data_IF_213197547497
#
_entry.id   IF_213197547497
#
_cell.length_a   1.000
_cell.length_b   1.000
_cell.length_c   1.000
_cell.angle_alpha   90.00
_cell.angle_beta   90.00
_cell.angle_gamma   90.00
#
_symmetry.space_group_name_H-M   'P 1'
#
loop_
_entity.id
_entity.type
_entity.pdbx_description
1 polymer ?
#
# COMPACT_ATOMS: atom_id res chain seq x y z
N UNK A 1 13.35 -4.51 31.48
CA UNK A 1 12.99 -3.93 30.13
C UNK A 1 12.80 -5.23 29.11
N UNK A 2 11.65 -5.09 28.45
CA UNK A 2 11.54 -6.29 27.21
C UNK A 2 12.57 -6.05 26.12
N UNK A 3 13.56 -6.74 25.73
CA UNK A 3 14.46 -6.58 24.51
C UNK A 3 13.66 -6.71 23.77
N UNK A 4 13.95 -6.36 22.74
CA UNK A 4 13.36 -6.92 21.00
C UNK A 4 14.26 -7.22 20.40
N UNK A 5 13.60 -8.39 19.50
CA UNK A 5 14.70 -9.09 18.39
C UNK A 5 14.29 -8.72 17.07
N UNK A 6 14.98 -7.71 15.98
CA UNK A 6 14.46 -8.21 14.51
C UNK A 6 15.32 -9.21 14.07
N UNK A 7 14.95 -9.90 13.21
CA UNK A 7 15.67 -11.22 12.36
C UNK A 7 15.78 -10.79 11.07
N UNK A 8 16.64 -10.90 10.47
CA UNK A 8 17.17 -10.37 9.08
C UNK A 8 18.08 -11.80 8.76
N UNK A 9 17.87 -12.13 7.04
CA UNK A 9 18.60 -12.37 7.03
C UNK A 9 20.69 -12.26 6.90
N UNK A 10 21.03 -11.46 7.55
CA UNK A 10 22.50 -10.99 7.80
C UNK A 10 22.60 -11.31 8.96
N UNK A 11 21.26 -11.76 10.16
CA UNK A 11 22.01 -11.83 11.52
C UNK A 11 20.63 -11.19 12.25
N UNK A 12 20.62 -11.12 13.49
CA UNK A 12 19.69 -10.25 14.74
C UNK A 12 19.91 -9.38 15.10
N UNK A 13 18.82 -8.19 15.00
CA UNK A 13 19.23 -6.55 15.56
C UNK A 13 18.51 -6.82 16.94
N UNK A 14 18.81 -6.45 18.00
CA UNK A 14 18.13 -6.46 19.50
C UNK A 14 18.08 -4.68 19.47
N UNK A 15 17.55 -4.08 20.52
CA UNK A 15 17.17 -2.67 20.41
C UNK A 15 15.76 -2.97 21.36
N UNK A 16 15.36 -1.87 21.95
CA UNK A 16 14.48 -1.55 23.30
C UNK A 16 13.30 -1.09 22.38
N UNK A 17 13.33 -0.81 21.88
CA UNK A 17 12.26 0.43 20.58
C UNK A 17 12.47 -0.02 19.16
N UNK A 18 11.65 -0.52 18.67
CA UNK A 18 11.25 -0.86 17.47
C UNK A 18 9.40 -0.48 16.49
N UNK A 19 10.40 0.33 15.30
CA UNK A 19 9.15 1.03 14.98
C UNK A 19 9.21 0.04 13.52
N UNK A 20 7.84 -0.14 12.82
CA UNK A 20 7.21 -0.67 11.59
C UNK A 20 6.54 -0.05 10.84
N UNK A 21 7.85 0.34 9.98
CA UNK A 21 7.76 1.18 8.95
C UNK A 21 7.54 0.46 6.97
N UNK A 22 7.36 -0.37 7.50
CA UNK A 22 7.51 -1.42 5.94
C UNK A 22 5.98 -1.35 5.24
N UNK A 23 5.08 0.07 5.05
CA UNK A 23 4.06 -0.11 4.34
C UNK A 23 2.87 -0.28 4.74
N UNK A 24 2.76 -2.21 4.32
CA UNK A 24 1.90 -2.49 5.35
C UNK A 24 2.54 -2.84 6.47
N UNK A 25 2.35 -3.11 7.43
CA UNK A 25 2.70 -4.07 8.50
C UNK A 25 2.64 -5.71 8.54
N UNK A 26 3.58 -6.50 8.48
CA UNK A 26 3.47 -8.19 8.40
C UNK A 26 3.53 -8.57 9.66
N UNK A 27 3.10 -8.12 11.00
CA UNK A 27 3.14 -8.70 12.04
C UNK A 27 1.17 -8.69 12.13
N UNK A 28 0.96 -9.68 12.01
CA UNK A 28 -0.57 -10.55 12.08
C UNK A 28 -1.16 -10.80 13.86
N UNK A 29 -0.26 -10.43 14.52
CA UNK A 29 -0.79 -11.49 15.75
C UNK A 29 -1.29 -9.86 16.38
N UNK A 30 -1.25 -8.83 16.05
CA UNK A 30 -1.44 -7.80 16.89
C UNK A 30 -1.85 -6.60 15.86
N UNK A 31 -2.65 -6.06 16.69
CA UNK A 31 -3.15 -4.40 15.80
C UNK A 31 -3.91 -4.74 14.84
N UNK A 32 -4.31 -5.64 14.50
CA UNK A 32 -5.43 -5.94 13.43
C UNK A 32 -5.57 -5.47 12.31
N UNK A 33 -3.97 -5.17 12.23
CA UNK A 33 -3.84 -4.46 10.20
C UNK A 33 -4.62 -4.84 9.29
N UNK A 34 -4.53 -6.63 9.18
CA UNK A 34 -5.18 -6.79 7.96
C UNK A 34 -6.65 -6.49 7.95
N UNK A 35 -7.69 -5.88 9.04
CA UNK A 35 -8.68 -5.35 9.05
C UNK A 35 -8.86 -4.16 8.72
N UNK A 36 -7.73 -2.99 9.32
CA UNK A 36 -7.44 -1.52 9.15
C UNK A 36 -6.98 -0.81 8.02
N UNK A 37 -6.72 -1.67 7.21
CA UNK A 37 -5.69 -1.47 5.91
C UNK A 37 -5.91 -2.31 5.23
N UNK A 38 -5.81 -1.42 3.36
CA UNK A 38 -6.36 -2.28 1.98
C UNK A 38 -5.29 -1.84 1.24
N UNK A 39 -5.16 -1.96 0.11
CA UNK A 39 -3.78 -1.54 -0.43
C UNK A 39 -5.37 -1.20 -2.01
N UNK A 40 -4.73 0.23 -2.61
CA UNK A 40 -5.22 0.58 -3.74
C UNK A 40 -4.29 1.23 -4.91
N UNK A 41 -4.43 0.14 -6.06
CA UNK A 41 -3.29 0.71 -7.14
C UNK A 41 -3.65 2.03 -8.09
N UNK A 42 -2.41 2.27 -7.96
CA UNK A 42 -2.69 3.70 -9.15
C UNK A 42 -2.09 3.75 -10.28
N UNK A 43 -1.95 4.24 -11.51
CA UNK A 43 -1.36 3.64 -12.35
C UNK A 43 -0.61 5.39 -13.00
N UNK A 44 1.04 5.23 -13.66
CA UNK A 44 1.64 6.42 -15.03
C UNK A 44 1.91 5.89 -15.69
N UNK A 45 1.99 6.80 -16.57
CA UNK A 45 2.35 7.15 -17.98
C UNK A 45 3.35 8.29 -17.88
N UNK A 46 4.93 7.85 -18.10
CA UNK A 46 5.91 8.71 -18.21
C UNK A 46 6.06 8.87 -20.28
N UNK A 47 5.90 10.16 -20.90
CA UNK A 47 5.42 10.56 -22.53
C UNK A 47 6.89 11.40 -22.49
N UNK A 48 7.19 11.37 -23.49
CA UNK A 48 8.33 12.11 -24.33
C UNK A 48 7.68 12.82 -24.79
N UNK A 49 8.23 14.50 -25.51
CA UNK A 49 7.11 15.21 -26.09
C UNK A 49 6.05 16.13 -25.61
N UNK A 50 5.56 15.54 -24.77
CA UNK A 50 4.49 16.37 -23.92
C UNK A 50 4.31 17.67 -23.73
N UNK A 51 3.51 18.70 -23.47
CA UNK A 51 3.22 19.86 -23.36
C UNK A 51 3.95 20.37 -21.94
N UNK A 52 4.99 21.17 -21.64
CA UNK A 52 5.32 21.61 -20.56
C UNK A 52 3.84 22.63 -19.91
N UNK A 53 3.74 21.91 -18.91
CA UNK A 53 2.43 22.30 -17.99
C UNK A 53 2.80 23.06 -16.79
N UNK A 54 4.27 23.62 -16.13
CA UNK A 54 4.53 24.70 -15.61
C UNK A 54 4.05 24.33 -14.17
N UNK A 55 3.31 23.50 -13.96
CA UNK A 55 3.24 23.12 -12.65
C UNK A 55 2.69 21.47 -12.40
N UNK A 56 1.57 21.80 -11.45
CA UNK A 56 1.39 19.73 -10.95
C UNK A 56 0.00 20.25 -10.33
N UNK A 57 -0.92 19.20 -11.59
CA UNK A 57 -2.02 19.66 -11.31
C UNK A 57 -2.58 17.79 -10.31
N UNK A 58 -3.85 18.29 -10.11
CA UNK A 58 -4.42 17.13 -9.76
C UNK A 58 -6.29 16.63 -9.22
N UNK A 59 -6.51 16.61 -10.41
CA UNK A 59 -8.06 16.63 -10.21
C UNK A 59 -8.36 15.91 -8.88
N UNK A 60 -9.76 16.24 -8.32
CA UNK A 60 -10.89 16.32 -7.09
C UNK A 60 -11.34 15.04 -7.34
N UNK A 61 -11.54 14.99 -8.46
CA UNK A 61 -12.99 13.91 -9.08
C UNK A 61 -12.65 12.26 -8.95
N UNK A 62 -13.25 11.29 -9.44
CA UNK A 62 -13.41 10.27 -9.18
C UNK A 62 -12.24 9.54 -9.62
N UNK A 63 -11.67 10.08 -11.20
CA UNK A 63 -10.47 9.05 -11.49
C UNK A 63 -9.00 9.60 -10.71
N UNK A 64 -8.68 10.68 -9.92
CA UNK A 64 -7.83 10.73 -9.89
C UNK A 64 -7.09 11.37 -10.24
N UNK A 65 -7.41 12.30 -11.80
CA UNK A 65 -5.55 12.30 -12.71
C UNK A 65 -4.73 13.03 -12.29
N UNK A 66 -3.63 13.10 -12.15
CA UNK A 66 -3.02 13.65 -11.68
C UNK A 66 -1.82 14.11 -12.84
N UNK A 67 -0.79 15.43 -12.85
CA UNK A 67 -0.66 15.81 -14.47
C UNK A 67 0.65 16.52 -13.62
N UNK A 68 1.70 16.67 -13.98
CA UNK A 68 3.18 17.34 -13.88
C UNK A 68 3.79 16.99 -15.12
N UNK A 69 4.55 17.74 -15.25
CA UNK A 69 6.44 17.52 -15.97
C UNK A 69 7.47 16.84 -14.85
N UNK A 70 8.15 16.06 -15.21
CA UNK A 70 9.69 15.71 -14.92
C UNK A 70 10.56 15.67 -16.05
N UNK A 71 11.72 16.78 -15.60
CA UNK A 71 12.51 16.51 -17.14
C UNK A 71 11.71 17.16 -18.50
N UNK A 72 12.39 15.75 -19.46
CA UNK A 72 11.28 16.30 -20.77
C UNK A 72 10.08 15.11 -20.35
N UNK A 73 9.12 14.71 -19.58
CA UNK A 73 8.68 13.90 -19.54
C UNK A 73 7.35 14.80 -19.21
N UNK A 74 6.11 14.20 -19.50
CA UNK A 74 4.95 14.78 -19.14
C UNK A 74 4.19 12.92 -18.54
N UNK A 75 4.24 13.45 -16.86
CA UNK A 75 3.87 12.02 -16.66
C UNK A 75 2.57 12.17 -16.34
N UNK A 76 1.42 11.48 -16.82
CA UNK A 76 -0.22 11.21 -16.47
C UNK A 76 -0.16 9.76 -15.20
N UNK A 77 -0.93 10.27 -14.46
CA UNK A 77 -1.11 9.54 -13.54
C UNK A 77 -2.42 9.41 -13.23
N UNK A 78 -3.25 8.43 -12.48
CA UNK A 78 -4.62 8.24 -12.36
C UNK A 78 -5.21 6.79 -12.64
N UNK A 79 -6.32 6.47 -12.61
CA UNK A 79 -7.11 5.72 -12.97
C UNK A 79 -6.93 4.25 -11.57
N UNK A 80 -7.13 5.18 -10.32
CA UNK A 80 -6.72 4.25 -8.67
C UNK A 80 -8.03 3.26 -8.35
N UNK A 81 -7.60 1.85 -8.00
CA UNK A 81 -8.37 1.21 -7.59
C UNK A 81 -8.18 0.16 -6.80
N UNK A 82 -8.90 -0.37 -5.83
CA UNK A 82 -8.68 -1.63 -5.10
C UNK A 82 -7.73 -2.73 -5.85
N UNK A 83 -6.77 -2.74 -5.11
CA UNK A 83 -5.73 -4.43 -5.53
C UNK A 83 -5.88 -5.41 -5.94
N UNK A 84 -6.33 -6.00 -7.02
CA UNK A 84 -6.59 -7.20 -7.14
C UNK A 84 -8.33 -7.44 -7.52
N UNK A 85 -8.67 -6.40 -7.59
CA UNK A 85 -9.93 -6.50 -8.07
C UNK A 85 -10.42 -6.04 -9.27
N UNK A 86 -9.53 -5.25 -10.13
CA UNK A 86 -10.41 -4.79 -11.53
C UNK A 86 -8.79 -5.11 -12.37
N UNK A 87 -9.19 -5.09 -13.63
CA UNK A 87 -7.93 -5.31 -14.80
C UNK A 87 -7.18 -3.22 -14.35
N UNK A 88 -5.90 -3.52 -14.65
CA UNK A 88 -4.96 -2.36 -14.83
C UNK A 88 -5.94 -1.13 -15.76
N UNK A 89 -5.59 -0.04 -15.32
CA UNK A 89 -6.47 0.91 -15.67
C UNK A 89 -4.95 1.97 -17.11
N UNK A 90 -4.23 1.25 -17.40
CA UNK A 90 -3.15 2.14 -18.54
C UNK A 90 -3.74 2.33 -19.82
N UNK A 91 -5.18 1.73 -20.51
CA UNK A 91 -5.40 2.06 -21.40
C UNK A 91 -6.60 3.39 -21.01
N UNK A 92 -6.75 3.54 -20.09
CA UNK A 92 -7.77 5.09 -19.50
C UNK A 92 -6.57 6.05 -19.97
N UNK A 93 -5.38 5.56 -19.36
CA UNK A 93 -4.36 6.96 -19.24
C UNK A 93 -4.11 6.85 -20.54
N UNK A 94 -3.83 6.22 -21.61
CA UNK A 94 -3.42 5.87 -22.98
C UNK A 94 -4.20 6.81 -23.66
N UNK A 95 -5.80 6.70 -23.65
CA UNK A 95 -7.00 7.41 -24.03
C UNK A 95 -7.00 8.68 -23.57
N UNK A 96 -6.37 8.93 -22.46
CA UNK A 96 -6.69 10.85 -21.80
C UNK A 96 -5.47 11.01 -22.59
N UNK A 97 -4.03 10.76 -22.69
CA UNK A 97 -3.02 11.18 -23.77
C UNK A 97 -3.40 11.22 -24.69
N UNK A 98 -3.91 10.62 -25.69
CA UNK A 98 -4.31 10.38 -27.03
C UNK A 98 -5.20 11.85 -26.97
N UNK A 99 -6.05 11.95 -26.01
CA UNK A 99 -7.00 12.85 -26.24
C UNK A 99 -6.40 14.01 -26.12
N UNK A 100 -5.59 14.60 -24.97
CA UNK A 100 -5.22 16.34 -24.39
C UNK A 100 -3.99 16.24 -25.19
N UNK A 101 -3.22 15.20 -25.43
CA UNK A 101 -1.64 15.25 -25.29
C UNK A 101 -0.75 14.66 -27.02
N UNK A 102 -1.48 14.39 -27.86
CA UNK A 102 -1.56 13.85 -29.22
C UNK A 102 -0.31 13.89 -29.62
N UNK A 103 0.70 14.87 -29.18
CA UNK A 103 2.05 14.71 -29.43
C UNK A 103 2.66 13.94 -28.77
N UNK A 104 2.44 13.45 -27.43
CA UNK A 104 3.18 12.87 -26.65
C UNK A 104 3.03 11.32 -26.79
N UNK A 105 4.49 10.87 -26.72
CA UNK A 105 4.46 9.32 -26.80
C UNK A 105 5.19 8.91 -25.76
N UNK A 106 4.18 7.38 -25.43
CA UNK A 106 4.56 7.06 -24.22
C UNK A 106 5.90 6.34 -24.41
N UNK A 107 6.97 6.40 -23.25
CA UNK A 107 8.13 6.09 -23.23
C UNK A 107 8.35 4.66 -21.60
N UNK A 108 7.33 5.25 -20.89
CA UNK A 108 7.00 4.26 -19.65
C UNK A 108 5.77 3.86 -19.46
N UNK A 109 5.80 3.12 -18.25
CA UNK A 109 4.21 2.76 -17.57
C UNK A 109 5.11 2.34 -16.89
N UNK A 110 4.14 2.12 -15.33
CA UNK A 110 4.57 1.61 -14.06
C UNK A 110 2.96 1.92 -13.37
N UNK A 111 3.21 1.00 -12.14
CA UNK A 111 1.72 1.18 -11.56
C UNK A 111 2.31 0.83 -9.79
N UNK A 112 2.05 1.59 -9.27
CA UNK A 112 1.98 1.97 -7.53
C UNK A 112 1.02 1.31 -6.58
N UNK A 113 1.51 1.11 -5.10
CA UNK A 113 0.66 0.52 -4.25
C UNK A 113 0.39 1.76 -3.47
N UNK A 114 -1.02 2.14 -2.87
CA UNK A 114 -0.79 2.86 -1.51
C UNK A 114 -1.78 2.19 -0.64
N UNK A 115 -1.14 2.01 0.80
CA UNK A 115 -1.65 1.77 1.91
C UNK A 115 -2.64 2.39 2.19
N UNK A 116 -3.99 2.42 2.05
CA UNK A 116 -5.21 3.30 2.73
C UNK A 116 -5.73 2.55 4.11
N UNK A 117 -6.16 3.47 5.32
CA UNK A 117 -6.68 3.68 6.12
C UNK A 117 -8.19 3.75 6.33
N UNK A 118 -8.76 3.20 7.46
CA UNK A 118 -9.96 3.05 7.35
C UNK A 118 -11.16 4.04 7.23
N UNK A 119 -10.33 5.19 7.52
CA UNK A 119 -10.90 6.68 7.91
C UNK A 119 -10.19 7.64 7.15
N UNK A 120 -8.89 7.27 6.10
CA UNK A 120 -7.98 7.79 5.13
C UNK A 120 -6.48 8.77 6.10
N UNK A 121 -6.82 8.54 7.46
CA UNK A 121 -5.94 9.28 8.13
C UNK A 121 -4.68 8.28 8.48
N UNK A 122 -3.50 8.48 8.55
CA UNK A 122 -2.73 7.65 8.95
C UNK A 122 -2.74 6.70 10.26
N UNK A 123 -1.79 6.18 10.24
CA UNK A 123 -1.62 4.98 11.66
C UNK A 123 -0.29 5.56 12.36
N UNK A 124 -0.47 6.07 13.15
CA UNK A 124 0.99 6.41 13.98
C UNK A 124 1.11 6.35 15.16
N UNK A 125 2.29 5.69 16.01
CA UNK A 125 2.50 5.31 17.46
C UNK A 125 2.36 4.19 17.65
N UNK A 126 2.30 3.23 19.17
CA UNK A 126 2.44 1.85 19.46
C UNK A 126 1.63 1.06 18.64
N UNK A 127 2.43 0.03 18.39
CA UNK A 127 1.87 -1.09 17.50
C UNK A 127 0.26 -1.63 17.86
N UNK A 128 0.20 -1.95 19.00
CA UNK A 128 -1.20 -2.09 19.75
C UNK A 128 -1.13 -1.36 21.23
N UNK A 129 -2.10 -1.35 21.80
CA UNK A 129 -2.02 -1.28 23.05
C UNK A 129 -1.25 -1.96 24.59
N UNK A 130 -0.75 -2.98 24.01
CA UNK A 130 -0.28 -3.71 24.83
C UNK A 130 1.24 -3.97 24.39
N UNK A 131 1.76 -3.11 23.52
CA UNK A 131 3.51 -3.16 22.74
C UNK A 131 3.36 -2.08 23.03
N UNK A 132 4.09 -1.24 24.27
CA UNK A 132 4.28 0.14 24.38
C UNK A 132 5.77 0.78 23.36
N UNK A 133 6.77 -0.68 22.97
CA UNK A 133 7.76 -0.47 22.49
C UNK A 133 8.06 -0.52 21.28
N UNK A 134 6.82 -1.22 20.68
CA UNK A 134 6.56 -1.23 19.23
C UNK A 134 5.89 -0.49 18.75
N UNK A 135 6.35 0.28 18.02
CA UNK A 135 5.80 1.17 17.13
C UNK A 135 5.53 0.92 15.42
N UNK A 136 4.56 1.92 15.13
CA UNK A 136 3.89 1.66 13.78
C UNK A 136 4.40 3.24 13.35
N UNK A 137 4.04 3.39 11.85
CA UNK A 137 3.84 4.35 11.15
C UNK A 137 3.33 3.39 9.54
N UNK A 138 1.96 3.72 9.10
CA UNK A 138 1.24 3.34 8.16
C UNK A 138 -0.11 3.30 7.65
N UNK A 139 -0.76 3.53 6.66
CA UNK A 139 -1.81 4.10 6.03
C UNK A 139 -1.18 5.04 5.28
N UNK A 140 -0.70 5.90 5.02
CA UNK A 140 -0.36 7.30 4.34
C UNK A 140 -1.56 7.44 3.09
N UNK A 141 -1.99 6.39 2.45
CA UNK A 141 -2.47 6.67 1.78
C UNK A 141 -2.13 7.04 0.59
N UNK A 142 -2.10 7.91 -0.37
CA UNK A 142 -1.36 8.64 -1.43
C UNK A 142 -0.71 9.99 -0.47
N UNK A 143 -0.35 10.14 0.12
CA UNK A 143 0.02 11.23 1.36
C UNK A 143 1.57 11.01 1.37
N UNK A 144 1.89 10.16 1.40
CA UNK A 144 3.53 9.37 1.97
C UNK A 144 4.27 10.56 2.05
N UNK A 145 4.77 11.32 1.43
CA UNK A 145 5.85 12.42 1.92
C UNK A 145 5.29 13.10 3.11
N UNK A 146 4.54 14.00 3.15
CA UNK A 146 3.78 14.40 3.94
C UNK A 146 3.33 13.71 5.03
N UNK A 147 3.23 12.62 4.90
CA UNK A 147 2.35 11.84 5.92
C UNK A 147 3.87 10.90 7.08
N UNK A 148 4.91 11.11 6.19
CA UNK A 148 6.29 10.26 7.02
C UNK A 148 6.97 11.69 7.66
N UNK A 149 6.95 12.80 7.26
CA UNK A 149 7.20 13.73 7.75
C UNK A 149 6.67 13.98 9.54
N UNK A 150 5.39 13.74 9.16
CA UNK A 150 3.95 13.71 10.45
C UNK A 150 4.59 12.70 10.86
N UNK A 151 4.95 11.39 10.63
CA UNK A 151 5.08 10.15 11.49
C UNK A 151 6.52 10.31 12.00
N UNK A 152 7.67 11.06 11.44
CA UNK A 152 8.64 11.41 12.05
C UNK A 152 8.82 12.11 12.95
N UNK A 153 7.93 13.15 13.01
CA UNK A 153 7.63 14.28 13.96
C UNK A 153 6.74 13.59 15.57
N UNK A 154 5.93 12.85 15.22
CA UNK A 154 5.02 11.95 16.28
C UNK A 154 5.93 10.80 16.67
N UNK A 155 6.47 10.29 15.92
CA UNK A 155 7.48 8.99 16.25
C UNK A 155 8.65 9.18 17.32
N UNK A 156 9.32 10.35 17.20
CA UNK A 156 10.55 10.89 17.86
C UNK A 156 10.04 11.33 18.94
N UNK A 157 8.95 12.13 19.48
CA UNK A 157 8.19 12.46 20.66
C UNK A 157 8.36 11.61 21.67
N UNK A 158 6.94 10.49 20.84
CA UNK A 158 6.56 9.38 21.93
C UNK A 158 8.27 8.36 22.09
N UNK A 159 8.96 8.11 21.55
CA UNK A 159 10.31 7.43 21.68
C UNK A 159 10.93 8.25 22.78
N UNK A 160 10.81 9.66 22.68
CA UNK A 160 11.52 10.11 24.00
C UNK A 160 10.94 10.11 24.92
N UNK A 161 9.35 9.37 25.02
CA UNK A 161 8.76 9.88 26.07
C UNK A 161 7.97 11.15 26.51
N UNK A 162 7.89 12.05 25.18
CA UNK A 162 7.49 13.28 24.79
C UNK A 162 6.04 13.55 24.50
N UNK A 163 5.58 14.21 25.10
CA UNK A 163 3.90 14.72 24.59
C UNK A 163 3.33 14.79 23.74
N UNK A 164 2.69 14.59 22.49
CA UNK A 164 2.41 15.06 21.56
C UNK A 164 1.43 15.38 21.01
N UNK A 165 0.83 16.28 21.28
CA UNK A 165 -0.52 16.79 20.68
C UNK A 165 -1.40 16.23 19.45
N UNK A 166 -0.64 15.53 18.81
CA UNK A 166 -1.12 14.83 17.33
C UNK A 166 -1.09 12.86 17.72
N UNK A 167 -0.52 12.62 18.52
CA UNK A 167 -0.37 11.53 19.02
C UNK A 167 -2.07 10.65 19.29
N UNK A 168 -2.56 11.24 19.81
CA UNK A 168 -3.80 10.82 19.71
C UNK A 168 -5.06 10.70 18.35
N UNK A 169 -5.06 11.73 17.50
CA UNK A 169 -5.33 11.71 16.15
C UNK A 169 -5.10 10.60 15.15
N UNK A 170 -4.09 10.36 15.33
CA UNK A 170 -3.13 8.87 14.51
C UNK A 170 -3.02 7.84 15.03
N UNK A 171 -3.08 7.98 16.59
CA UNK A 171 -3.45 6.81 17.23
C UNK A 171 -3.50 5.34 16.23
N UNK A 172 -2.53 4.29 16.49
CA UNK A 172 -3.24 3.13 15.61
C UNK A 172 -4.43 1.91 16.92
N UNK A 173 -4.78 3.05 17.96
CA UNK A 173 -5.73 2.04 18.86
C UNK A 173 -6.90 3.38 18.81
N UNK A 174 -6.94 4.28 17.83
CA UNK A 174 -8.18 4.46 17.61
C UNK A 174 -9.46 3.88 17.10
N UNK A 175 -10.84 3.78 17.41
CA UNK A 175 -11.98 3.14 17.13
C UNK A 175 -11.91 3.08 15.41
N UNK A 176 -12.17 1.69 15.46
CA UNK A 176 -11.58 1.25 14.53
C UNK A 176 -13.23 0.79 13.47
N UNK A 177 -14.32 1.10 14.05
CA UNK A 177 -16.06 1.08 13.38
C UNK A 177 -16.10 1.95 12.34
N UNK A 178 -15.62 2.08 11.24
CA UNK A 178 -15.97 2.73 10.40
C UNK A 178 -16.41 2.09 9.06
N UNK A 179 -17.45 2.56 8.13
CA UNK A 179 -17.98 1.81 7.22
C UNK A 179 -16.99 1.21 6.28
N UNK A 180 -15.67 1.71 6.29
CA UNK A 180 -14.83 0.84 5.37
C UNK A 180 -14.11 -0.35 5.76
N UNK A 181 -14.27 -0.40 6.93
CA UNK A 181 -13.96 -1.80 7.97
C UNK A 181 -14.82 -3.07 7.19
N UNK A 182 -16.35 -2.69 7.43
CA UNK A 182 -17.70 -3.79 6.56
C UNK A 182 -17.00 -4.19 5.28
N UNK A 183 -16.90 -3.08 4.68
CA UNK A 183 -15.81 -3.82 3.09
C UNK A 183 -14.75 -4.37 3.02
N UNK A 184 -13.49 -4.19 4.10
CA UNK A 184 -12.49 -5.07 4.20
C UNK A 184 -12.93 -6.39 4.40
N UNK A 185 -13.86 -6.59 5.82
CA UNK A 185 -14.18 -7.71 5.95
C UNK A 185 -15.16 -8.80 4.88
N UNK A 186 -15.97 -7.57 4.07
CA UNK A 186 -16.68 -8.53 2.93
C UNK A 186 -15.40 -8.71 1.68
N UNK A 187 -14.68 -8.21 1.37
CA UNK A 187 -13.62 -8.64 0.52
C UNK A 187 -12.79 -9.97 1.09
N UNK A 188 -12.17 -10.12 2.75
CA UNK A 188 -11.73 -10.78 3.21
C UNK A 188 -12.15 -12.11 3.17
N UNK A 189 -13.60 -11.89 3.70
CA UNK A 189 -15.09 -13.50 3.36
C UNK A 189 -14.60 -13.97 1.97
N UNK A 190 -15.18 -13.28 0.98
CA UNK A 190 -15.36 -13.30 -0.46
C UNK A 190 -14.08 -14.15 -1.18
N UNK A 191 -12.59 -13.43 -0.36
CA UNK A 191 -11.30 -14.26 -1.11
C UNK A 191 -11.04 -14.94 -0.10
N UNK A 192 -11.08 -15.44 0.85
CA UNK A 192 -11.09 -16.59 1.37
C UNK A 192 -12.21 -17.63 0.81
N UNK A 193 -13.58 -17.45 1.13
CA UNK A 193 -14.35 -18.38 0.49
C UNK A 193 -14.28 -19.04 -0.84
N UNK A 194 -13.54 -18.45 -1.69
CA UNK A 194 -13.53 -19.04 -3.06
C UNK A 194 -13.00 -20.06 -3.22
N UNK A 195 -13.11 -21.16 -4.00
CA UNK A 195 -12.82 -22.69 -4.32
C UNK A 195 -11.77 -22.47 -5.42
N UNK A 196 -10.34 -22.90 -5.59
CA UNK A 196 -10.08 -23.16 -6.48
C UNK A 196 -8.94 -22.04 -6.30
N UNK A 197 -7.95 -22.13 -7.73
CA UNK A 197 -6.75 -20.90 -7.99
C UNK A 197 -5.53 -21.04 -6.97
N UNK A 198 -4.75 -19.97 -7.34
CA UNK A 198 -3.42 -20.25 -6.12
C UNK A 198 -4.07 -18.97 -4.77
N UNK A 199 -3.11 -19.61 -3.87
CA UNK A 199 -3.77 -18.94 -2.46
C UNK A 199 -2.65 -17.97 -2.08
N UNK A 200 -2.86 -17.18 -1.37
CA UNK A 200 -2.22 -15.57 -0.85
C UNK A 200 -1.29 -16.39 0.22
N UNK A 201 -0.20 -16.23 0.57
CA UNK A 201 0.60 -16.97 1.96
C UNK A 201 0.58 -16.20 2.97
N UNK A 202 0.04 -14.19 3.23
CA UNK A 202 -0.24 -14.10 4.06
C UNK A 202 -1.27 -14.37 4.71
N UNK A 203 -2.98 -14.48 3.93
CA UNK A 203 -4.17 -15.02 5.38
C UNK A 203 -4.44 -16.23 3.97
N UNK A 204 -4.39 -16.80 3.26
CA UNK A 204 -5.18 -17.68 2.12
C UNK A 204 -6.32 -17.34 1.41
N UNK A 205 -6.45 -15.76 1.12
CA UNK A 205 -7.40 -15.40 0.19
C UNK A 205 -6.52 -15.80 -1.61
N UNK A 206 -7.77 -16.41 -2.20
CA UNK A 206 -7.64 -16.87 -3.46
C UNK A 206 -6.85 -15.52 -4.70
N UNK A 207 -5.96 -15.68 -4.86
CA UNK A 207 -5.34 -15.07 -6.31
C UNK A 207 -5.99 -14.41 -6.99
N UNK A 208 -5.60 -13.41 -7.89
CA UNK A 208 -6.17 -12.99 -9.15
C UNK A 208 -4.74 -12.88 -10.26
N UNK A 209 -4.86 -13.16 -11.55
CA UNK A 209 -3.80 -12.98 -12.26
C UNK A 209 -3.83 -11.79 -13.18
N UNK A 210 -3.11 -11.04 -12.65
CA UNK A 210 -2.76 -9.83 -14.01
C UNK A 210 -2.01 -10.03 -14.61
N UNK A 211 -2.80 -10.05 -15.89
CA UNK A 211 -1.53 -10.36 -17.44
C UNK A 211 -1.09 -9.40 -17.88
N UNK A 212 -1.08 -8.22 -17.61
CA UNK A 212 -0.44 -6.85 -17.79
C UNK A 212 1.30 -6.64 -17.23
N UNK A 213 0.97 -6.99 -15.56
CA UNK A 213 1.95 -7.39 -15.18
C UNK A 213 2.53 -8.44 -15.43
N UNK A 214 2.23 -9.73 -15.46
CA UNK A 214 2.35 -10.99 -15.29
C UNK A 214 2.50 -11.25 -13.46
N UNK A 215 1.67 -10.42 -13.14
CA UNK A 215 1.47 -11.03 -11.36
C UNK A 215 0.77 -11.86 -10.83
N UNK A 216 0.61 -12.40 -9.47
CA UNK A 216 -0.71 -12.91 -9.09
C UNK A 216 -0.74 -11.45 -7.98
N UNK A 217 -2.03 -11.60 -7.80
CA UNK A 217 -2.56 -10.52 -7.07
C UNK A 217 -3.27 -10.71 -5.84
N UNK A 218 -3.23 -10.04 -4.53
CA UNK A 218 -4.25 -10.47 -3.44
C UNK A 218 -4.99 -9.42 -3.32
N UNK A 219 -6.57 -9.79 -3.86
CA UNK A 219 -7.60 -8.84 -3.49
C UNK A 219 -8.17 -8.46 -2.11
N UNK A 220 -7.60 -8.87 -0.93
CA UNK A 220 -8.32 -8.72 0.28
C UNK A 220 -6.63 -7.46 0.92
N UNK A 221 -5.61 -8.14 0.74
CA UNK A 221 -4.56 -6.61 1.13
C UNK A 221 -3.67 -6.70 0.17
N UNK A 222 -3.69 -6.89 -0.76
CA UNK A 222 -2.98 -6.35 -1.76
C UNK A 222 -1.59 -7.23 -2.07
N UNK A 223 -1.38 -8.14 -1.44
CA UNK A 223 -0.29 -8.94 -1.67
C UNK A 223 0.07 -9.01 -2.82
N UNK A 224 1.56 -9.23 -3.79
CA UNK A 224 2.10 -9.41 -5.02
C UNK A 224 3.21 -10.04 -5.33
N UNK A 225 2.59 -11.46 -5.98
CA UNK A 225 4.10 -12.25 -6.74
C UNK A 225 3.91 -12.22 -7.84
N UNK A 226 5.64 -12.93 -8.37
CA UNK A 226 6.03 -13.13 -9.78
C UNK A 226 4.94 -14.04 -10.32
N UNK A 227 5.15 -14.70 -11.55
CA UNK A 227 4.55 -15.74 -11.79
C UNK A 227 5.19 -16.76 -11.44
N UNK A 228 6.50 -16.71 -10.81
CA UNK A 228 7.15 -17.99 -10.17
C UNK A 228 6.93 -17.99 -8.25
N UNK A 229 5.99 -17.20 -8.25
CA UNK A 229 5.75 -17.23 -6.85
C UNK A 229 6.29 -16.09 -5.86
N UNK A 230 7.35 -15.78 -6.29
CA UNK A 230 8.49 -14.81 -5.36
C UNK A 230 7.13 -14.01 -4.84
N UNK A 231 7.44 -13.09 -4.06
CA UNK A 231 6.73 -11.91 -3.57
C UNK A 231 7.39 -10.73 -3.92
N UNK A 232 6.30 -9.97 -4.57
CA UNK A 232 6.89 -8.54 -5.29
C UNK A 232 6.65 -7.32 -3.89
N UNK A 233 5.22 -7.72 -3.32
CA UNK A 233 4.99 -6.72 -2.24
C UNK A 233 3.80 -7.56 -1.25
N UNK A 234 4.38 -6.80 -0.28
CA UNK A 234 3.86 -7.28 1.09
C UNK A 234 2.19 -7.01 1.19
N UNK A 235 1.42 -7.38 2.37
CA UNK A 235 1.74 -7.97 3.65
C UNK A 235 2.41 -9.73 3.57
N UNK A 236 2.48 -10.46 2.79
CA UNK A 236 3.22 -11.58 2.70
C UNK A 236 4.71 -11.46 3.00
N UNK A 237 4.94 -12.34 3.68
CA UNK A 237 6.18 -12.10 3.80
C UNK A 237 7.10 -13.34 2.94
N UNK A 238 6.14 -14.44 2.79
CA UNK A 238 6.90 -15.79 2.23
C UNK A 238 5.98 -15.93 0.88
N UNK A 239 6.88 -16.70 -0.23
CA UNK A 239 6.51 -16.93 -1.59
C UNK A 239 5.34 -17.87 -2.05
N UNK A 240 4.92 -18.03 -2.61
CA UNK A 240 3.46 -18.64 -3.26
C UNK A 240 3.77 -20.40 -2.75
N UNK A 241 3.37 -21.24 -2.23
CA UNK A 241 3.93 -22.65 -2.06
C UNK A 241 3.70 -23.73 -3.15
N UNK A 242 4.77 -23.54 -4.17
CA UNK A 242 4.68 -24.44 -5.56
C UNK A 242 3.98 -26.16 -4.91
N UNK A 243 3.39 -25.73 -5.85
CA UNK A 243 2.55 -27.54 -5.71
C UNK A 243 3.01 -28.45 -6.29
N UNK A 244 3.37 -29.67 -5.41
CA UNK A 244 4.15 -30.21 -5.69
C UNK A 244 2.85 -31.21 -6.65
N UNK A 245 3.34 -31.34 -7.60
CA UNK A 245 3.05 -32.16 -9.03
C UNK A 245 2.96 -33.67 -8.59
N UNK A 246 1.53 -34.26 -7.40
CA UNK A 246 1.50 -35.55 -7.25
C UNK A 246 1.76 -36.28 -9.00
#
# INVERSE_FOLDING_TARGET
MTEYFALTEKGSVAAEKIIIATHFPFINTRGSYYLKLYQNRSYVLACAYGKNLKGMYLEADNIGLSLRNYEDYLLIGGGGHRSGKEKSNWDLLRDIAKEYFPEAKERYFWATQDCMSLDKRPYIGPYSKNTPDLFVATGFGKWGMTGSMLAAMILSDLIQEKNNEYSTVFSPSRNMLKPQLISNLGHALVGIGRIGGKRCSHMGCVLQWNKEEQTWECPCHGSRFSADGKVLDNPACDGLKKKHKK
#
